data_IF_219843581141
#
_entry.id   IF_219843581141
#
_cell.length_a   1.000
_cell.length_b   1.000
_cell.length_c   1.000
_cell.angle_alpha   90.00
_cell.angle_beta   90.00
_cell.angle_gamma   90.00
#
_symmetry.space_group_name_H-M   'P 1'
#
loop_
_entity.id
_entity.type
_entity.pdbx_description
1 polymer ?
#
# COMPACT_ATOMS: atom_id res chain seq x y z
N UNK A 1 22.69 13.49 7.41
CA UNK A 1 21.20 12.35 7.67
C UNK A 1 21.07 11.24 7.39
N UNK A 2 21.12 10.59 8.94
CA UNK A 2 21.14 9.13 9.01
C UNK A 2 19.82 8.27 7.79
N UNK A 3 20.56 7.16 7.18
CA UNK A 3 19.83 6.43 6.53
C UNK A 3 18.71 5.76 6.90
N UNK A 4 17.99 5.64 7.51
CA UNK A 4 17.76 5.05 8.36
C UNK A 4 17.41 3.74 7.56
N UNK A 5 17.49 2.43 8.73
CA UNK A 5 16.86 1.38 8.18
C UNK A 5 15.71 1.11 7.43
N UNK A 6 16.30 -0.08 6.09
CA UNK A 6 14.99 -0.15 5.58
C UNK A 6 14.92 -1.81 6.06
N UNK A 7 13.45 -2.04 6.17
CA UNK A 7 13.19 -3.43 6.59
C UNK A 7 12.36 -3.83 5.22
N UNK A 8 12.24 -5.19 5.15
CA UNK A 8 11.15 -5.83 4.08
C UNK A 8 9.65 -6.12 4.72
N UNK A 9 8.85 -5.31 4.30
CA UNK A 9 7.09 -5.17 4.78
C UNK A 9 6.40 -6.16 3.94
N UNK A 10 5.47 -6.87 4.25
CA UNK A 10 4.67 -7.72 3.60
C UNK A 10 3.64 -6.71 3.10
N UNK A 11 3.09 -7.01 1.49
CA UNK A 11 2.21 -5.84 1.22
C UNK A 11 0.82 -6.00 1.79
N UNK A 12 0.37 -8.08 1.69
CA UNK A 12 -0.91 -8.49 2.31
C UNK A 12 0.27 -9.18 3.69
N UNK A 13 0.04 -8.81 4.93
CA UNK A 13 0.24 -9.25 6.08
C UNK A 13 0.45 -10.96 5.91
N UNK A 14 1.35 -11.55 6.62
CA UNK A 14 1.69 -13.05 6.73
C UNK A 14 0.41 -13.62 7.96
N UNK A 15 -0.04 -13.16 8.71
CA UNK A 15 -0.57 -12.68 9.60
C UNK A 15 -2.43 -13.15 8.82
N UNK A 16 -2.68 -12.67 7.56
CA UNK A 16 -3.89 -12.88 6.98
C UNK A 16 -3.40 -13.78 5.50
N UNK A 17 -2.66 -14.69 5.41
CA UNK A 17 -2.23 -15.53 4.72
C UNK A 17 -1.24 -14.86 3.26
N UNK A 18 -0.82 -13.91 3.53
CA UNK A 18 0.43 -13.12 2.76
C UNK A 18 1.53 -14.21 2.35
N UNK A 19 2.32 -14.49 1.39
CA UNK A 19 3.35 -15.22 1.45
C UNK A 19 4.94 -14.42 1.35
N UNK A 20 5.58 -14.99 1.52
CA UNK A 20 7.03 -14.34 1.53
C UNK A 20 7.50 -14.65 0.24
N UNK A 21 7.36 -13.71 -0.36
CA UNK A 21 7.95 -14.10 -1.57
C UNK A 21 8.34 -12.77 -2.25
N UNK A 22 9.14 -12.37 -3.37
CA UNK A 22 9.67 -10.88 -3.84
C UNK A 22 8.00 -10.14 -4.37
N UNK A 23 7.13 -10.54 -4.63
CA UNK A 23 5.68 -9.95 -5.29
C UNK A 23 4.93 -9.68 -3.39
N UNK A 24 5.15 -10.04 -3.02
CA UNK A 24 4.63 -9.99 -1.16
C UNK A 24 5.66 -8.74 -0.29
N UNK A 25 6.74 -8.82 -0.99
CA UNK A 25 7.27 -8.24 0.04
C UNK A 25 8.13 -6.33 -0.92
N UNK A 26 8.04 -5.61 0.10
CA UNK A 26 8.33 -4.05 0.01
C UNK A 26 9.20 -3.48 0.79
N UNK A 27 10.11 -3.20 0.21
CA UNK A 27 11.51 -2.31 0.89
C UNK A 27 10.96 -0.62 1.69
N UNK A 28 10.53 -1.16 3.19
CA UNK A 28 10.10 0.14 3.76
C UNK A 28 10.85 0.55 4.62
N UNK A 29 11.40 2.13 4.99
CA UNK A 29 11.85 2.75 6.10
C UNK A 29 11.20 2.00 7.32
N UNK A 30 11.67 1.20 8.33
CA UNK A 30 11.35 1.48 9.27
C UNK A 30 10.09 2.23 10.07
N UNK A 31 10.73 3.34 9.84
CA UNK A 31 10.05 4.48 10.37
C UNK A 31 8.76 4.66 10.29
N UNK A 32 8.63 4.47 9.12
CA UNK A 32 6.97 4.90 8.13
C UNK A 32 6.95 3.44 8.31
N UNK A 33 7.57 2.45 8.26
CA UNK A 33 6.36 0.78 8.81
C UNK A 33 5.79 0.79 9.32
N UNK A 34 6.13 1.81 11.10
CA UNK A 34 5.76 1.15 12.21
C UNK A 34 4.49 2.22 12.29
N UNK A 35 4.60 3.72 11.30
CA UNK A 35 3.14 4.60 11.50
C UNK A 35 2.33 3.98 10.37
N UNK A 36 2.78 3.00 9.25
CA UNK A 36 1.70 2.65 8.35
C UNK A 36 0.50 1.73 9.50
N UNK A 37 1.67 0.71 10.45
CA UNK A 37 0.51 0.06 11.13
C UNK A 37 -0.21 0.74 12.29
N UNK A 38 0.30 1.87 12.60
CA UNK A 38 -0.28 2.51 13.46
C UNK A 38 -2.06 3.16 13.12
N UNK A 39 -2.00 3.13 11.39
CA UNK A 39 -3.29 3.74 10.94
C UNK A 39 -3.74 2.33 10.37
N UNK A 40 -2.97 1.21 10.09
CA UNK A 40 -3.81 -0.05 9.15
C UNK A 40 -3.55 -1.13 9.87
N UNK A 41 -3.01 -1.51 10.90
CA UNK A 41 -2.70 -2.67 11.69
C UNK A 41 -2.16 -3.42 10.48
N UNK A 42 -3.05 -4.89 10.01
CA UNK A 42 -3.04 -5.98 9.30
C UNK A 42 -3.82 -6.03 8.40
N UNK A 43 -4.42 -4.39 7.55
CA UNK A 43 -5.49 -4.59 6.29
C UNK A 43 -4.33 -5.20 5.49
N UNK A 44 -5.13 -5.91 4.71
CA UNK A 44 -4.97 -6.26 3.28
C UNK A 44 -5.35 -5.21 2.20
N UNK A 45 -4.25 -4.89 1.11
CA UNK A 45 -3.89 -4.54 0.37
C UNK A 45 -5.29 -3.77 -0.48
N UNK A 46 -6.24 -4.66 -0.74
CA UNK A 46 -7.23 -4.51 -1.31
C UNK A 46 -8.37 -3.84 -0.04
N UNK A 47 -8.21 -3.82 1.16
CA UNK A 47 -8.86 -3.13 1.90
C UNK A 47 -8.90 -1.95 1.93
N UNK A 48 -7.22 -1.66 2.18
CA UNK A 48 -6.91 -0.23 2.11
C UNK A 48 -7.43 0.84 1.08
N UNK A 49 -7.09 0.03 0.24
CA UNK A 49 -7.06 0.78 -1.20
C UNK A 49 -8.39 1.15 -1.77
N UNK A 50 -9.48 0.21 -1.55
CA UNK A 50 -10.75 0.40 -1.59
C UNK A 50 -11.87 1.49 -0.33
N UNK A 51 -10.96 1.28 0.56
CA UNK A 51 -11.44 2.48 2.08
C UNK A 51 -10.77 3.80 1.87
N UNK A 52 -9.48 3.97 1.30
CA UNK A 52 -8.72 4.68 1.39
C UNK A 52 -8.98 6.03 1.57
N UNK A 53 -10.48 6.38 0.92
CA UNK A 53 -10.88 7.71 0.85
C UNK A 53 -11.96 7.77 1.83
N UNK A 54 -12.36 7.09 2.24
CA UNK A 54 -13.34 6.76 3.61
C UNK A 54 -12.65 7.02 4.87
N UNK A 55 -11.60 6.01 4.95
CA UNK A 55 -10.64 6.51 6.02
C UNK A 55 -9.46 7.77 6.06
N UNK A 56 -9.75 8.53 5.06
CA UNK A 56 -8.91 10.12 4.74
C UNK A 56 -9.88 10.90 5.56
N UNK A 57 -11.30 10.79 4.86
CA UNK A 57 -12.10 11.86 5.49
C UNK A 57 -12.47 11.70 6.93
N UNK A 58 -12.30 10.36 7.20
CA UNK A 58 -12.77 10.26 8.57
C UNK A 58 -11.61 10.95 9.79
N UNK A 59 -10.29 10.27 9.56
CA UNK A 59 -9.27 10.95 9.76
C UNK A 59 -9.06 12.66 9.66
N UNK A 60 -9.22 13.24 8.77
CA UNK A 60 -9.06 14.66 8.66
C UNK A 60 -10.30 15.72 8.63
N UNK A 61 -11.31 14.92 8.04
CA UNK A 61 -12.85 15.69 8.20
C UNK A 61 -13.51 16.10 9.40
N UNK A 62 -13.01 14.77 10.20
CA UNK A 62 -13.44 14.40 11.86
C UNK A 62 -13.44 15.81 12.69
N UNK A 63 -14.37 16.01 12.85
CA UNK A 63 -14.16 17.19 14.31
C UNK A 63 -14.30 17.09 15.68
N UNK A 64 -14.46 15.80 15.70
CA UNK A 64 -14.38 15.52 17.48
C UNK A 64 -12.67 15.36 17.21
N UNK A 65 -12.52 16.02 18.79
CA UNK A 65 -11.22 15.76 18.93
C UNK A 65 -10.33 14.54 19.14
N UNK A 66 -10.98 13.60 19.61
CA UNK A 66 -10.55 12.17 19.77
C UNK A 66 -11.59 11.09 18.85
N UNK A 67 -10.90 9.66 18.17
CA UNK A 67 -11.81 9.14 17.66
C UNK A 67 -11.10 7.74 17.69
N UNK A 68 -11.61 6.85 17.55
CA UNK A 68 -11.17 5.23 17.30
C UNK A 68 -11.07 4.89 15.84
N UNK A 69 -10.45 3.49 15.61
CA UNK A 69 -10.25 3.33 14.34
C UNK A 69 -11.03 2.18 13.49
N UNK A 70 -12.53 2.52 13.51
CA UNK A 70 -13.75 1.96 13.16
C UNK A 70 -13.33 1.00 12.33
N UNK A 71 -12.09 1.70 11.01
CA UNK A 71 -12.24 0.94 9.34
C UNK A 71 -11.21 -0.28 10.15
N UNK A 72 -10.76 -0.55 11.38
CA UNK A 72 -9.54 -1.77 11.11
C UNK A 72 -10.49 -2.94 11.65
N UNK A 73 -11.80 -2.81 11.49
CA UNK A 73 -12.82 -4.20 11.34
C UNK A 73 -12.75 -4.80 10.09
N UNK A 74 -12.36 -4.01 9.50
CA UNK A 74 -11.95 -4.69 7.68
C UNK A 74 -10.55 -5.49 7.81
N UNK A 75 -9.56 -5.55 9.33
CA UNK A 75 -8.75 -6.30 9.47
C UNK A 75 -9.46 -7.76 9.99
N UNK A 76 -10.70 -7.92 10.20
CA UNK A 76 -10.98 -8.68 11.41
C UNK A 76 -10.80 -10.18 11.22
N UNK A 77 -9.95 -10.92 12.07
CA UNK A 77 -10.20 -12.29 12.15
C UNK A 77 -10.67 -12.80 13.02
N UNK A 78 -11.75 -13.87 13.04
CA UNK A 78 -12.93 -14.39 14.32
C UNK A 78 -12.32 -14.72 15.20
N UNK A 79 -11.21 -14.59 15.44
CA UNK A 79 -10.54 -15.38 16.57
C UNK A 79 -9.55 -14.06 17.73
N UNK A 80 -9.63 -12.85 16.82
CA UNK A 80 -8.32 -11.85 17.51
C UNK A 80 -9.37 -11.08 18.79
N UNK A 81 -9.46 -11.42 19.87
CA UNK A 81 -9.93 -10.54 21.18
C UNK A 81 -8.59 -9.03 21.00
N UNK A 82 -7.70 -9.07 21.14
CA UNK A 82 -6.72 -8.15 21.07
C UNK A 82 -6.59 -7.12 19.51
N UNK A 83 -7.43 -7.65 18.87
CA UNK A 83 -7.60 -6.51 17.37
C UNK A 83 -9.41 -6.14 17.64
N UNK A 84 -10.15 -6.30 18.43
CA UNK A 84 -11.49 -5.73 19.27
C UNK A 84 -10.85 -4.80 20.43
N UNK A 85 -10.16 -4.91 21.02
CA UNK A 85 -9.41 -4.11 22.07
C UNK A 85 -8.38 -2.92 21.28
N UNK A 86 -8.10 -3.46 20.13
CA UNK A 86 -7.30 -1.95 19.27
C UNK A 86 -8.16 -1.46 18.58
N UNK A 87 -9.46 -1.93 18.08
CA UNK A 87 -10.68 -0.87 17.33
C UNK A 87 -11.01 -0.19 18.33
N UNK A 88 -11.46 -0.54 19.58
CA UNK A 88 -12.10 0.09 20.42
C UNK A 88 -11.28 1.64 20.73
N UNK A 89 -9.72 1.01 21.00
CA UNK A 89 -8.81 2.33 21.60
C UNK A 89 -9.32 3.29 21.34
N UNK A 90 -9.77 4.63 22.01
CA UNK A 90 -9.78 5.77 21.72
C UNK A 90 -8.44 6.41 21.32
N UNK A 91 -8.13 7.50 20.44
CA UNK A 91 -7.45 8.20 19.84
C UNK A 91 -7.41 9.56 20.05
N UNK A 92 -6.81 10.48 19.85
CA UNK A 92 -6.58 12.01 19.58
C UNK A 92 -6.42 12.23 18.00
N UNK A 93 -7.57 12.84 17.63
CA UNK A 93 -7.82 12.90 16.36
C UNK A 93 -5.79 13.59 15.64
N UNK A 94 -5.21 13.95 16.55
CA UNK A 94 -4.12 14.82 16.20
C UNK A 94 -3.17 14.07 15.80
N UNK A 95 -3.36 13.01 16.43
CA UNK A 95 -2.42 11.73 16.37
C UNK A 95 -1.98 11.20 15.53
N UNK A 96 -3.67 10.68 15.05
CA UNK A 96 -3.96 9.50 13.62
C UNK A 96 -3.74 10.66 12.59
N UNK A 97 -3.91 12.02 12.60
CA UNK A 97 -3.38 12.76 11.46
C UNK A 97 -1.53 12.97 10.82
N UNK A 98 -1.07 12.88 12.64
CA UNK A 98 0.45 12.63 12.34
C UNK A 98 1.20 11.55 11.66
N UNK A 99 0.08 10.33 12.44
CA UNK A 99 0.67 9.06 11.72
C UNK A 99 0.62 8.91 10.37
N UNK A 100 -0.44 9.59 9.60
CA UNK A 100 -0.93 9.33 8.23
C UNK A 100 0.66 9.92 7.36
N UNK A 101 0.32 11.28 8.15
CA UNK A 101 1.55 12.34 7.39
C UNK A 101 2.52 11.33 7.37
N UNK A 102 3.55 10.70 8.73
CA UNK A 102 3.94 10.17 8.51
C UNK A 102 4.40 8.92 7.42
N UNK A 103 3.37 8.39 7.21
CA UNK A 103 3.09 7.11 6.98
C UNK A 103 3.41 7.38 5.31
N UNK A 104 2.81 8.42 4.78
CA UNK A 104 2.46 8.85 3.22
C UNK A 104 2.90 9.96 2.91
N UNK A 105 4.18 10.42 4.11
CA UNK A 105 4.55 11.60 3.56
C UNK A 105 3.87 13.08 2.92
N UNK A 106 2.67 12.83 3.52
CA UNK A 106 1.85 13.70 3.15
C UNK A 106 0.26 14.12 3.58
N UNK A 107 -0.66 14.74 3.99
CA UNK A 107 -2.01 14.68 4.50
C UNK A 107 -2.46 14.31 3.37
N UNK A 108 -2.17 14.48 2.24
CA UNK A 108 -2.96 14.60 0.89
C UNK A 108 -3.39 13.23 0.61
N UNK A 109 -4.59 12.80 0.29
CA UNK A 109 -5.47 11.60 -0.07
C UNK A 109 -4.07 11.25 -1.43
N UNK A 110 -4.09 12.05 -2.24
CA UNK A 110 -3.16 11.94 -3.54
C UNK A 110 -1.91 11.18 -3.17
N UNK A 111 -0.93 11.66 -2.60
CA UNK A 111 0.40 10.92 -1.67
C UNK A 111 0.02 9.82 -1.63
N UNK A 112 -0.98 9.78 -0.32
CA UNK A 112 -1.75 8.13 -0.11
C UNK A 112 -1.79 7.38 -1.33
N UNK A 113 -2.47 7.65 -2.12
CA UNK A 113 -3.09 6.63 -3.70
C UNK A 113 -1.55 6.63 -4.60
N UNK A 114 -0.42 7.44 -4.41
CA UNK A 114 0.67 7.23 -4.95
C UNK A 114 1.16 6.25 -4.30
N UNK A 115 1.43 6.07 -3.25
CA UNK A 115 2.36 5.20 -2.06
C UNK A 115 1.20 4.10 -2.29
N UNK A 116 0.42 3.74 -2.31
CA UNK A 116 -0.24 2.62 -2.38
C UNK A 116 0.24 1.93 -3.94
N UNK A 117 -0.55 2.72 -4.62
CA UNK A 117 0.57 2.15 -6.31
C UNK A 117 1.71 1.89 -6.47
N UNK A 118 2.50 2.71 -5.38
CA UNK A 118 3.84 1.96 -5.06
C UNK A 118 4.00 0.33 -5.00
N UNK A 119 3.29 0.32 -4.06
CA UNK A 119 3.41 -0.79 -3.33
C UNK A 119 2.90 -2.43 -4.23
N UNK A 120 1.68 -1.86 -4.78
CA UNK A 120 0.76 -2.53 -6.41
C UNK A 120 1.95 -2.32 -7.26
N UNK A 121 2.96 -1.82 -7.22
CA UNK A 121 4.12 -2.10 -8.37
C UNK A 121 4.69 -3.50 -8.46
N UNK A 122 5.09 -3.72 -6.67
CA UNK A 122 5.82 -4.45 -6.42
C UNK A 122 4.90 -5.73 -6.06
N UNK A 123 3.94 -5.95 -6.26
CA UNK A 123 3.11 -6.88 -6.34
C UNK A 123 2.64 -7.43 -7.49
N UNK A 124 2.98 -6.82 -8.75
CA UNK A 124 2.94 -6.97 -10.25
C UNK A 124 4.50 -7.28 -10.53
N UNK A 125 5.25 -6.77 -10.18
CA UNK A 125 6.63 -7.34 -10.53
C UNK A 125 7.49 -7.37 -9.80
N UNK A 126 7.21 -7.11 -8.41
CA UNK A 126 8.16 -7.52 -7.43
C UNK A 126 9.68 -6.81 -7.51
N UNK A 127 10.50 -7.61 -7.04
CA UNK A 127 11.95 -6.54 -7.02
C UNK A 127 11.88 -5.81 -7.82
N UNK A 128 11.84 -6.07 -9.30
CA UNK A 128 12.32 -5.03 -10.53
C UNK A 128 11.19 -3.92 -10.62
N UNK A 129 10.36 -3.87 -9.43
CA UNK A 129 9.75 -2.84 -9.72
C UNK A 129 10.53 -1.54 -9.46
N UNK A 130 11.78 -1.79 -8.99
CA UNK A 130 12.64 -0.44 -9.09
C UNK A 130 14.10 -0.19 -10.02
N UNK A 131 13.83 -1.17 -10.77
CA UNK A 131 14.98 -1.41 -11.90
C UNK A 131 14.52 -1.73 -13.00
N UNK A 132 14.34 0.17 -13.57
CA UNK A 132 12.98 0.63 -14.54
C UNK A 132 13.79 0.02 -15.78
N UNK A 133 15.18 -0.13 -15.49
CA UNK A 133 16.12 -0.51 -17.27
C UNK A 133 15.68 -1.55 -17.68
N UNK A 134 15.38 -2.51 -16.39
CA UNK A 134 14.90 -3.98 -16.69
C UNK A 134 13.51 -4.01 -17.28
N UNK A 135 12.60 -3.21 -16.57
CA UNK A 135 11.02 -2.95 -16.66
C UNK A 135 10.93 -2.25 -18.26
N UNK A 136 11.60 -1.63 -18.45
CA UNK A 136 11.80 -0.83 -19.85
C UNK A 136 12.44 -1.72 -21.17
N UNK A 137 13.03 -2.57 -20.82
CA UNK A 137 13.07 -4.13 -21.82
C UNK A 137 12.35 -4.78 -22.44
N UNK A 138 12.12 -4.28 -23.48
CA UNK A 138 11.14 -4.81 -24.71
C UNK A 138 10.18 -6.41 -24.74
N UNK A 139 11.60 -7.12 -24.20
CA UNK A 139 10.54 -8.47 -24.14
C UNK A 139 10.56 -8.96 -23.13
N UNK A 140 10.70 -8.69 -21.53
CA UNK A 140 10.10 -9.59 -20.61
C UNK A 140 8.66 -8.87 -20.30
N UNK A 141 7.78 -7.57 -21.00
CA UNK A 141 6.36 -6.72 -20.37
C UNK A 141 5.49 -7.88 -20.81
N UNK A 142 5.80 -8.18 -21.92
CA UNK A 142 4.76 -9.12 -22.98
C UNK A 142 4.61 -10.52 -22.69
N UNK A 143 5.69 -11.42 -22.55
CA UNK A 143 6.00 -12.43 -22.29
C UNK A 143 5.18 -12.53 -20.71
N UNK A 144 5.73 -11.92 -19.69
CA UNK A 144 5.59 -11.95 -18.34
C UNK A 144 4.18 -11.90 -17.95
N UNK A 145 3.21 -11.13 -19.15
CA UNK A 145 1.70 -11.19 -18.78
C UNK A 145 1.03 -12.08 -20.03
N UNK A 146 1.69 -13.09 -20.92
CA UNK A 146 1.49 -13.91 -21.47
C UNK A 146 1.52 -15.41 -20.58
N UNK A 147 2.46 -15.40 -19.87
CA UNK A 147 3.00 -16.78 -19.37
C UNK A 147 2.47 -16.71 -17.59
N UNK A 148 2.28 -15.79 -17.11
CA UNK A 148 1.83 -15.45 -16.04
C UNK A 148 0.40 -15.36 -15.68
N UNK A 149 -0.18 -16.51 -15.43
CA UNK A 149 -2.09 -16.93 -14.82
C UNK A 149 -2.18 -15.55 -13.55
N UNK A 150 -2.41 -14.56 -14.27
CA UNK A 150 -2.48 -13.48 -13.17
C UNK A 150 -3.37 -13.79 -12.03
N UNK A 151 -2.77 -14.23 -10.64
CA UNK A 151 -3.72 -14.33 -9.73
C UNK A 151 -4.48 -13.23 -9.48
N UNK A 152 -5.78 -13.60 -8.82
CA UNK A 152 -6.65 -12.47 -8.49
C UNK A 152 -6.50 -10.68 -8.07
N UNK A 153 -5.40 -11.10 -7.17
CA UNK A 153 -4.58 -9.80 -6.41
C UNK A 153 -3.75 -9.16 -7.54
N UNK A 154 -3.03 -9.64 -7.83
CA UNK A 154 -2.31 -9.46 -8.90
C UNK A 154 -2.63 -8.85 -10.17
N UNK A 155 -3.69 -9.11 -10.89
CA UNK A 155 -4.71 -8.46 -11.86
C UNK A 155 -5.21 -7.81 -11.28
N UNK A 156 -6.19 -7.56 -9.76
CA UNK A 156 -6.38 -6.35 -9.35
C UNK A 156 -5.47 -4.89 -9.71
N UNK A 157 -4.30 -5.62 -8.71
CA UNK A 157 -3.44 -4.49 -8.57
C UNK A 157 -3.11 -3.89 -10.11
N UNK A 158 -2.70 -4.89 -11.03
CA UNK A 158 -2.62 -4.60 -12.36
C UNK A 158 -3.51 -3.26 -12.98
N UNK A 159 -4.68 -3.66 -12.99
CA UNK A 159 -6.25 -2.53 -13.13
C UNK A 159 -6.09 -1.83 -12.61
N UNK A 160 -5.69 -1.75 -11.06
CA UNK A 160 -5.77 -0.17 -10.11
C UNK A 160 -4.66 0.86 -10.79
N UNK A 161 -3.48 -0.23 -10.91
CA UNK A 161 -2.10 1.14 -11.07
C UNK A 161 -2.59 1.35 -13.05
N UNK A 162 -2.99 0.12 -14.35
CA UNK A 162 -2.90 0.76 -15.50
C UNK A 162 -4.21 0.60 -16.37
N UNK A 163 -4.93 0.08 -15.47
CA UNK A 163 -6.71 0.25 -16.00
C UNK A 163 -7.20 -1.00 -16.92
N UNK A 164 -7.87 -0.80 -17.92
CA UNK A 164 -8.39 -2.46 -18.21
C UNK A 164 -7.71 -2.26 -19.65
N UNK A 165 -7.55 -1.21 -20.24
CA UNK A 165 -7.04 -0.87 -21.68
C UNK A 165 -5.54 -0.37 -21.57
N UNK A 166 -4.74 -1.23 -21.49
CA UNK A 166 -3.10 -0.53 -21.25
C UNK A 166 -2.55 -1.22 -22.30
N UNK A 167 -1.69 -0.32 -23.26
CA UNK A 167 -0.20 -0.80 -23.89
C UNK A 167 0.75 -0.84 -23.49
N UNK A 168 1.94 -1.44 -23.62
CA UNK A 168 3.02 -1.26 -23.64
C UNK A 168 3.69 0.33 -22.82
N UNK A 169 3.93 1.33 -23.97
CA UNK A 169 4.21 2.73 -24.07
C UNK A 169 3.35 3.23 -22.78
N UNK A 170 2.03 2.74 -23.11
CA UNK A 170 1.28 3.37 -21.66
C UNK A 170 1.84 2.88 -20.19
N UNK A 171 1.78 2.12 -19.86
CA UNK A 171 2.23 1.26 -19.07
C UNK A 171 3.66 1.93 -18.29
N UNK A 172 4.65 2.22 -19.21
CA UNK A 172 6.32 2.58 -19.45
C UNK A 172 5.90 4.21 -18.54
N UNK A 173 4.99 4.83 -18.85
CA UNK A 173 4.81 6.29 -18.43
C UNK A 173 3.77 6.42 -17.37
N UNK A 174 3.00 5.34 -17.09
CA UNK A 174 2.32 5.13 -15.71
C UNK A 174 3.45 4.80 -14.60
N UNK A 175 4.30 3.30 -14.94
CA UNK A 175 5.13 3.06 -13.73
C UNK A 175 6.52 4.87 -14.07
N UNK A 176 6.84 5.46 -14.72
CA UNK A 176 7.51 6.50 -14.41
C UNK A 176 6.35 7.49 -13.47
N UNK A 177 5.14 7.62 -13.80
CA UNK A 177 4.62 8.88 -13.25
C UNK A 177 4.20 8.43 -11.48
N UNK A 178 4.46 7.30 -11.29
CA UNK A 178 3.21 5.90 -10.11
C UNK A 178 5.44 6.60 -9.66
N UNK A 179 6.31 5.94 -9.77
CA UNK A 179 7.66 6.28 -9.39
C UNK A 179 8.02 7.73 -9.19
N UNK A 180 7.84 9.04 -10.00
CA UNK A 180 8.19 10.02 -9.94
C UNK A 180 6.96 10.74 -8.77
N UNK A 181 6.00 10.19 -8.47
CA UNK A 181 4.73 10.76 -7.66
C UNK A 181 5.26 9.91 -5.97
N UNK A 182 6.31 8.98 -6.00
CA UNK A 182 6.52 8.35 -4.59
C UNK A 182 7.76 8.29 -4.17
N UNK A 183 8.38 8.90 -5.17
CA UNK A 183 10.09 9.63 -4.90
C UNK A 183 10.01 10.34 -3.38
N UNK A 184 10.66 10.42 -2.41
CA UNK A 184 11.40 11.12 -1.60
C UNK A 184 11.09 13.00 -1.76
#
# INVERSE_FOLDING_TARGET
>A
MQRGRIDLDHINPSSRGGETDEFNLFPYRRQRHIRWHEIFLNMQMWDIWENVDKIHGMIFCNRNKTMNREWLVLADLPSQTDLRNQINKIYETKYLKTMWSRAFRGRQLSKAKAFLRLRMLFMIFGSDAVLTEKLYDNGNLFEFFKEFSVMNERQWALTICFGTNYSLQSMKEKIRKILKQSSP
#
